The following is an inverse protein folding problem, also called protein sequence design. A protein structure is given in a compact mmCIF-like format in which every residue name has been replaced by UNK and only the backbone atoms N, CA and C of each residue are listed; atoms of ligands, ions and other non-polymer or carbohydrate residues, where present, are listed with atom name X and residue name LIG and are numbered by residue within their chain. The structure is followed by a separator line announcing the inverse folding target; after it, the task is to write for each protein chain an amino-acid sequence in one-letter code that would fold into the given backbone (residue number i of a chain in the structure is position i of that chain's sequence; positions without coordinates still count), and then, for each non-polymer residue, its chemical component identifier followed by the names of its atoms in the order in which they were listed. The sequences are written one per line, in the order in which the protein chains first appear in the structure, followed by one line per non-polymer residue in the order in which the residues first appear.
data_IF_729736365623
#
_entry.id   IF_729736365623
#
_cell.length_a   1.000
_cell.length_b   1.000
_cell.length_c   1.000
_cell.angle_alpha   90.00
_cell.angle_beta   90.00
_cell.angle_gamma   90.00
#
_symmetry.space_group_name_H-M   'P 1'
#
loop_
_entity.id
_entity.type
_entity.pdbx_description
1 polymer ?
#
# COMPACT_ATOMS: atom_id res chain seq x y z
N UNK A 1 -11.80 4.61 17.55
CA UNK A 1 -10.76 4.22 16.37
C UNK A 1 -10.80 2.66 16.90
N UNK A 2 -11.91 2.17 17.11
CA UNK A 2 -11.93 0.23 16.68
C UNK A 2 -11.73 -0.47 16.32
N UNK A 3 -11.36 -0.25 14.59
CA UNK A 3 -11.80 -0.68 13.62
C UNK A 3 -10.94 -0.10 12.65
N UNK A 4 -9.54 0.19 12.91
CA UNK A 4 -8.68 0.51 12.25
C UNK A 4 -7.15 -0.39 11.97
N UNK A 5 -6.64 -0.59 10.85
CA UNK A 5 -5.50 -1.47 10.94
C UNK A 5 -4.44 -0.58 10.26
N UNK A 6 -3.16 -0.34 10.78
CA UNK A 6 -2.56 0.72 10.27
C UNK A 6 -1.22 -0.28 9.89
N UNK A 7 -1.51 -0.32 8.58
CA UNK A 7 -0.45 -1.22 8.18
C UNK A 7 0.99 -0.51 8.46
N UNK A 8 1.96 -1.03 9.17
CA UNK A 8 3.35 -0.67 9.61
C UNK A 8 4.84 -1.51 8.70
N UNK A 9 4.77 -1.57 7.75
CA UNK A 9 5.79 -2.31 6.76
C UNK A 9 7.00 -1.43 5.76
N UNK A 10 7.86 -1.39 5.99
CA UNK A 10 9.20 -0.70 6.08
C UNK A 10 8.98 -0.21 3.82
N UNK A 11 8.66 -1.68 3.31
CA UNK A 11 8.34 -1.62 2.15
C UNK A 11 7.54 -1.27 1.70
N UNK A 12 6.02 -0.91 2.39
CA UNK A 12 4.89 -0.19 1.99
C UNK A 12 5.71 1.74 2.24
N UNK A 13 6.26 1.95 3.43
CA UNK A 13 6.30 2.97 3.35
C UNK A 13 6.97 3.75 2.30
N UNK A 14 8.47 3.39 2.51
CA UNK A 14 8.98 3.63 1.27
C UNK A 14 8.36 3.66 -0.24
N UNK A 15 7.61 2.94 -1.14
CA UNK A 15 6.49 3.08 -1.97
C UNK A 15 5.77 4.29 -1.96
N UNK A 16 5.10 4.34 -0.53
CA UNK A 16 3.70 5.28 -0.33
C UNK A 16 4.57 6.99 -0.50
N UNK A 17 5.88 6.74 0.32
CA UNK A 17 6.81 8.56 0.03
C UNK A 17 6.94 8.68 -1.52
N UNK A 18 7.20 7.44 -2.28
CA UNK A 18 6.97 8.08 -4.06
C UNK A 18 5.98 8.14 -4.20
N UNK A 19 4.54 7.09 -4.00
CA UNK A 19 3.38 7.73 -4.55
C UNK A 19 2.91 9.30 -3.97
N UNK A 20 3.49 9.62 -3.18
CA UNK A 20 2.94 10.98 -2.77
C UNK A 20 3.74 11.87 -3.34
N UNK A 21 4.79 12.25 -3.74
CA UNK A 21 5.72 13.09 -4.26
C UNK A 21 5.27 13.35 -5.81
N UNK A 22 4.96 14.86 -5.82
CA UNK A 22 4.15 15.63 -6.84
C UNK A 22 4.98 15.38 -8.27
N UNK A 23 5.85 15.35 -8.32
CA UNK A 23 6.79 14.65 -8.91
C UNK A 23 6.98 13.21 -10.00
N UNK A 24 6.42 12.66 -9.38
CA UNK A 24 6.20 11.53 -9.65
C UNK A 24 5.48 10.78 -10.95
N UNK A 25 6.10 10.32 -12.14
CA UNK A 25 5.26 10.27 -13.31
C UNK A 25 3.91 9.34 -13.22
N UNK A 26 3.08 10.00 -14.37
CA UNK A 26 1.92 8.85 -13.81
C UNK A 26 1.51 7.62 -14.58
N UNK A 27 2.88 6.85 -14.75
CA UNK A 27 2.89 5.36 -15.18
C UNK A 27 3.45 4.78 -14.11
N UNK A 28 4.31 5.63 -13.17
CA UNK A 28 4.96 5.29 -11.77
C UNK A 28 4.26 5.24 -10.99
N UNK A 29 2.97 6.20 -11.05
CA UNK A 29 1.85 6.40 -9.87
C UNK A 29 1.57 5.01 -9.99
N UNK A 30 0.44 5.06 -11.44
CA UNK A 30 -0.15 3.95 -11.17
C UNK A 30 0.38 2.26 -10.99
N UNK A 31 1.43 1.93 -11.40
CA UNK A 31 2.59 1.14 -10.95
C UNK A 31 2.80 0.88 -9.39
N UNK A 32 3.19 2.00 -8.56
CA UNK A 32 3.37 2.18 -7.28
C UNK A 32 1.99 1.55 -6.24
N UNK A 33 0.27 2.50 -7.25
CA UNK A 33 -0.81 2.31 -6.22
C UNK A 33 -1.16 0.75 -6.47
N UNK A 34 -0.43 -0.16 -7.32
CA UNK A 34 -1.03 -1.30 -7.74
C UNK A 34 0.02 -1.95 -6.20
N UNK A 35 1.19 -1.62 -6.60
CA UNK A 35 2.17 -2.73 -5.76
C UNK A 35 1.64 -2.12 -3.90
N UNK A 36 1.08 -0.74 -3.66
CA UNK A 36 0.71 -0.82 -2.14
C UNK A 36 -0.58 -1.62 -2.05
N UNK A 37 -1.67 -1.49 -2.95
CA UNK A 37 -2.62 -2.23 -3.20
C UNK A 37 -2.61 -3.38 -2.49
N UNK A 38 -1.90 -3.89 -3.33
CA UNK A 38 -1.55 -5.50 -3.37
C UNK A 38 -1.41 -6.07 -2.10
N UNK A 39 -0.63 -4.69 -1.17
CA UNK A 39 0.32 -5.20 0.35
C UNK A 39 -1.05 -4.77 1.14
N UNK A 40 -2.01 -3.92 0.75
CA UNK A 40 -3.17 -3.96 1.49
C UNK A 40 -4.31 -5.26 1.27
N UNK A 41 -4.65 -5.48 0.25
CA UNK A 41 -5.11 -6.59 0.15
C UNK A 41 -4.87 -7.97 0.82
N UNK A 42 -3.63 -8.31 0.99
CA UNK A 42 -3.28 -9.67 1.43
C UNK A 42 -3.44 -8.93 2.78
N UNK A 43 -3.06 -7.84 3.94
CA UNK A 43 -3.72 -7.79 5.40
C UNK A 43 -5.22 -8.09 5.35
N UNK A 44 -5.63 -7.23 4.47
CA UNK A 44 -7.41 -7.70 4.64
C UNK A 44 -8.03 -8.78 4.58
N UNK A 45 -7.04 -9.40 3.83
CA UNK A 45 -7.61 -11.14 3.51
C UNK A 45 -6.92 -12.10 4.58
N UNK A 46 -6.07 -11.81 5.51
CA UNK A 46 -5.29 -12.53 6.39
C UNK A 46 -6.31 -13.50 7.14
N UNK A 47 -7.05 -13.01 7.48
CA UNK A 47 -8.30 -14.19 8.19
C UNK A 47 -8.86 -14.68 7.64
N UNK A 48 -8.89 -14.89 6.05
CA UNK A 48 -9.36 -15.90 5.00
C UNK A 48 -9.23 -17.41 5.91
N UNK A 49 -9.88 -18.16 5.69
CA UNK A 49 -9.73 -19.45 5.75
C UNK A 49 -9.26 -20.33 4.74
N UNK A 50 -8.16 -20.81 4.74
CA UNK A 50 -6.92 -21.33 3.84
C UNK A 50 -7.58 -22.75 3.46
#
# INVERSE_FOLDING_TARGET
VQNVTVINHSVVQSKLAELRDVKTPHADFRRLLGEVSASLVYEATRDLPL
#
